data_IF_723987764075
#
_entry.id   IF_723987764075
#
_cell.length_a   1.000
_cell.length_b   1.000
_cell.length_c   1.000
_cell.angle_alpha   90.00
_cell.angle_beta   90.00
_cell.angle_gamma   90.00
#
_symmetry.space_group_name_H-M   'P 1'
#
loop_
_entity.id
_entity.type
_entity.pdbx_description
1 polymer ?
#
# COMPACT_ATOMS: atom_id res chain seq x y z
N UNK A 1 2.64 5.46 -2.59
CA UNK A 1 2.99 6.43 -4.27
C UNK A 1 3.43 7.11 -4.95
N UNK A 2 4.15 7.95 -3.95
CA UNK A 2 4.72 8.95 -4.12
C UNK A 2 6.27 8.80 -4.38
N UNK A 3 7.33 7.95 -4.00
CA UNK A 3 8.69 7.23 -4.27
C UNK A 3 8.45 7.08 -6.24
N UNK A 4 7.36 6.38 -6.08
CA UNK A 4 6.85 5.69 -7.42
C UNK A 4 6.72 6.84 -8.61
N UNK A 5 6.27 7.64 -8.06
CA UNK A 5 5.86 8.98 -8.96
C UNK A 5 7.10 9.59 -9.54
N UNK A 6 7.74 9.58 -8.47
CA UNK A 6 9.30 10.36 -8.70
C UNK A 6 10.54 9.58 -9.07
N UNK A 7 10.67 8.52 -9.14
CA UNK A 7 11.46 7.28 -9.87
C UNK A 7 11.10 6.66 -10.80
N UNK A 8 10.16 6.01 -10.70
CA UNK A 8 9.50 5.07 -11.87
C UNK A 8 9.72 3.82 -12.05
N UNK A 9 10.03 3.35 -10.73
CA UNK A 9 10.33 2.59 -9.62
C UNK A 9 9.87 2.31 -8.30
N UNK A 10 9.92 0.87 -7.57
CA UNK A 10 9.41 0.34 -6.22
C UNK A 10 10.77 1.09 -5.78
N UNK A 11 10.61 1.50 -4.30
CA UNK A 11 11.42 1.70 -3.23
C UNK A 11 12.57 0.50 -2.74
N UNK A 12 11.97 -0.33 -2.53
CA UNK A 12 12.50 -2.04 -2.13
C UNK A 12 12.90 -2.94 -2.88
N UNK A 13 12.46 -2.83 -4.54
CA UNK A 13 13.30 -3.43 -5.76
C UNK A 13 14.29 -3.05 -6.37
N UNK A 14 14.57 -4.35 -6.94
CA UNK A 14 16.22 -3.93 -7.61
C UNK A 14 16.35 -4.39 -9.05
N UNK A 15 16.55 -3.49 -10.05
CA UNK A 15 16.38 -4.75 -11.14
C UNK A 15 17.50 -5.82 -11.60
N UNK A 16 18.22 -6.30 -10.50
CA UNK A 16 19.37 -7.26 -10.29
C UNK A 16 18.18 -8.66 -9.66
N UNK A 17 17.41 -8.47 -9.15
CA UNK A 17 16.62 -9.42 -8.81
C UNK A 17 15.70 -9.53 -9.11
N UNK A 18 15.19 -9.33 -10.92
CA UNK A 18 14.18 -9.97 -11.74
C UNK A 18 14.42 -11.11 -12.09
N UNK A 19 15.45 -11.84 -11.99
CA UNK A 19 15.35 -13.59 -12.60
C UNK A 19 16.09 -14.36 -11.45
N UNK A 20 15.72 -13.42 -10.38
CA UNK A 20 16.12 -14.21 -8.80
C UNK A 20 14.96 -15.15 -8.42
N UNK A 21 15.40 -16.33 -8.15
CA UNK A 21 14.25 -16.87 -7.11
C UNK A 21 13.45 -16.32 -5.57
N UNK A 22 14.86 -15.76 -5.18
CA UNK A 22 14.47 -15.63 -3.55
C UNK A 22 14.56 -13.89 -3.79
N UNK A 23 14.22 -13.03 -4.71
CA UNK A 23 13.59 -11.61 -5.23
C UNK A 23 12.89 -11.43 -4.17
N UNK A 24 11.40 -12.16 -3.34
CA UNK A 24 10.61 -11.47 -2.34
C UNK A 24 11.30 -11.55 -1.07
N UNK A 25 12.03 -12.46 -0.71
CA UNK A 25 12.44 -12.59 0.91
C UNK A 25 13.85 -11.19 0.55
N UNK A 26 14.54 -11.40 -0.50
CA UNK A 26 15.55 -9.90 -0.43
C UNK A 26 14.68 -8.20 -0.54
N UNK A 27 13.64 -8.59 -1.07
CA UNK A 27 12.81 -7.03 -0.96
C UNK A 27 11.95 -6.88 0.69
N UNK A 28 11.57 -8.45 1.09
CA UNK A 28 11.01 -8.08 2.59
C UNK A 28 12.29 -7.62 3.46
N UNK A 29 13.20 -7.93 3.03
CA UNK A 29 14.53 -7.52 3.64
C UNK A 29 14.67 -5.90 4.00
N UNK A 30 14.32 -5.82 2.64
CA UNK A 30 15.08 -4.24 2.38
C UNK A 30 14.24 -3.48 2.64
N UNK A 31 12.38 -4.10 2.57
CA UNK A 31 11.06 -2.89 3.81
C UNK A 31 11.72 -2.91 5.35
N UNK A 32 11.95 -4.15 5.85
CA UNK A 32 12.73 -4.19 7.25
C UNK A 32 13.35 -3.21 7.68
N UNK A 33 14.51 -3.27 6.93
CA UNK A 33 15.73 -2.36 7.28
C UNK A 33 15.68 -0.99 6.27
N UNK A 34 14.26 -0.63 6.04
CA UNK A 34 14.26 0.32 4.87
C UNK A 34 15.07 0.97 4.64
N UNK A 35 15.95 0.09 3.18
CA UNK A 35 16.83 0.29 2.17
C UNK A 35 16.31 0.37 0.76
N UNK A 36 15.86 1.87 1.12
CA UNK A 36 15.87 2.87 -0.53
C UNK A 36 16.70 3.77 -0.18
N UNK A 37 16.88 4.07 -1.69
CA UNK A 37 18.11 4.68 -2.48
C UNK A 37 17.29 5.83 -3.46
N UNK A 38 17.35 7.03 -3.45
CA UNK A 38 16.74 8.06 -4.61
C UNK A 38 18.02 8.12 -5.42
N UNK A 39 17.92 7.13 -6.98
CA UNK A 39 18.93 7.60 -8.01
C UNK A 39 19.04 8.57 -8.38
N UNK A 40 20.50 9.01 -8.73
CA UNK A 40 21.54 10.57 -8.80
C UNK A 40 20.46 11.09 -9.92
N UNK A 41 19.83 10.68 -11.12
CA UNK A 41 19.57 11.49 -12.12
C UNK A 41 18.22 11.72 -11.63
N UNK A 42 17.38 11.30 -10.37
CA UNK A 42 16.37 11.75 -9.77
C UNK A 42 16.28 13.67 -9.31
N UNK A 43 16.02 14.64 -9.72
CA UNK A 43 15.97 15.62 -8.97
C UNK A 43 15.33 15.83 -8.57
N UNK A 44 15.10 15.62 -7.10
CA UNK A 44 14.22 15.49 -6.02
C UNK A 44 14.92 16.39 -4.67
N UNK A 45 13.89 17.66 -4.65
CA UNK A 45 14.14 18.71 -3.67
C UNK A 45 14.36 18.12 -1.94
N UNK A 46 14.98 18.61 -1.14
CA UNK A 46 15.65 18.43 0.06
C UNK A 46 14.37 18.40 1.11
N UNK A 47 13.28 18.73 0.57
CA UNK A 47 12.18 18.73 1.33
C UNK A 47 11.11 17.56 0.95
N UNK A 48 11.64 16.97 -0.17
CA UNK A 48 10.58 16.32 -1.26
C UNK A 48 11.75 14.78 0.01
N UNK A 49 13.29 14.31 -0.24
CA UNK A 49 13.57 13.75 0.81
C UNK A 49 13.70 13.32 1.83
N UNK A 50 13.47 14.76 2.55
CA UNK A 50 12.98 14.78 3.79
C UNK A 50 11.56 14.08 4.52
N UNK A 51 10.67 14.62 3.45
CA UNK A 51 9.31 13.89 3.83
C UNK A 51 9.28 12.43 3.70
N UNK A 52 9.76 12.02 2.15
CA UNK A 52 10.11 10.76 1.75
C UNK A 52 10.67 9.93 3.22
N UNK A 53 11.76 10.27 3.84
CA UNK A 53 12.77 9.40 5.18
C UNK A 53 11.23 9.46 6.60
N UNK A 54 10.70 10.40 5.98
CA UNK A 54 9.44 10.22 6.98
C UNK A 54 8.37 9.75 7.41
N UNK A 55 7.95 9.21 6.15
CA UNK A 55 7.38 7.88 5.41
C UNK A 55 7.39 7.01 5.40
N UNK A 56 8.80 6.55 4.50
CA UNK A 56 9.76 5.73 4.39
C UNK A 56 10.08 5.03 6.09
N UNK A 57 9.62 4.77 7.07
CA UNK A 57 10.35 4.46 8.70
C UNK A 57 9.44 3.10 9.22
N UNK A 58 10.53 2.18 9.34
CA UNK A 58 9.87 0.74 9.93
C UNK A 58 8.99 0.93 11.03
N UNK A 59 9.44 1.47 11.73
CA UNK A 59 7.93 2.27 13.25
C UNK A 59 7.46 2.65 12.88
N UNK A 60 5.50 2.15 13.12
CA UNK A 60 4.73 2.82 12.85
C UNK A 60 4.50 4.23 13.38
N UNK A 61 4.82 4.29 14.82
CA UNK A 61 4.50 4.90 16.08
C UNK A 61 5.68 6.65 15.86
N UNK A 62 6.77 5.88 14.76
CA UNK A 62 7.51 7.50 14.15
C UNK A 62 7.64 7.74 12.95
N UNK A 63 6.65 7.04 12.56
CA UNK A 63 6.33 7.14 11.20
C UNK A 63 5.33 8.65 10.63
N UNK A 64 5.26 9.61 9.63
CA UNK A 64 4.69 11.00 10.21
C UNK A 64 3.11 10.38 9.65
N UNK A 65 2.46 11.23 10.18
CA UNK A 65 0.79 11.01 9.85
C UNK A 65 0.23 11.76 9.52
N UNK A 66 -0.47 11.48 8.34
CA UNK A 66 -1.42 12.51 7.54
C UNK A 66 -1.54 13.92 7.39
N UNK A 67 -1.75 14.28 8.94
CA UNK A 67 -1.42 15.64 9.06
C UNK A 67 -0.34 16.46 8.97
N UNK A 68 0.38 15.46 9.72
CA UNK A 68 2.19 15.83 9.39
C UNK A 68 2.88 16.18 8.13
N UNK A 69 1.91 15.71 7.15
CA UNK A 69 2.02 16.03 5.92
C UNK A 69 1.61 16.43 5.33
N UNK A 70 0.09 16.97 5.52
CA UNK A 70 -0.31 18.40 5.49
C UNK A 70 0.48 19.69 5.60
N UNK A 71 0.91 19.12 6.74
CA UNK A 71 1.84 20.24 7.36
C UNK A 71 3.36 20.62 6.55
N UNK A 72 3.52 19.54 6.21
CA UNK A 72 4.95 19.57 5.41
C UNK A 72 5.43 20.29 4.73
N UNK A 73 6.64 21.50 4.82
CA UNK A 73 7.02 21.91 3.66
C UNK A 73 7.19 21.74 2.00
N UNK A 74 7.41 20.69 1.99
CA UNK A 74 7.06 19.81 0.48
C UNK A 74 6.12 19.89 -0.26
N UNK A 75 4.88 19.16 0.77
CA UNK A 75 3.29 19.39 0.68
C UNK A 75 2.87 21.02 0.60
N UNK A 76 3.26 22.07 1.18
CA UNK A 76 2.57 22.89 0.89
C UNK A 76 2.91 23.59 -0.09
N UNK A 77 4.01 23.50 -0.68
CA UNK A 77 4.61 24.42 -1.70
C UNK A 77 3.72 24.06 -3.41
N UNK A 78 3.32 24.99 -3.70
CA UNK A 78 2.92 25.37 -5.04
C UNK A 78 1.42 24.30 -5.14
N UNK A 79 0.49 24.29 -3.93
CA UNK A 79 -0.57 24.15 -3.72
C UNK A 79 -1.31 25.42 -4.82
N UNK A 80 -2.10 25.12 -5.21
CA UNK A 80 -3.59 26.27 -5.68
C UNK A 80 -4.42 26.30 -4.77
N UNK A 81 -4.72 27.52 -4.52
CA UNK A 81 -5.64 28.41 -3.66
C UNK A 81 -6.58 27.51 -4.03
N UNK A 82 -7.32 27.59 -2.64
CA UNK A 82 -8.56 26.36 -1.96
C UNK A 82 -8.12 24.82 -1.67
N UNK A 83 -6.82 24.27 -1.97
CA UNK A 83 -6.83 23.33 -2.05
C UNK A 83 -6.94 22.61 -0.64
N UNK A 84 -6.13 23.29 0.21
CA UNK A 84 -6.49 22.72 1.75
C UNK A 84 -7.83 23.03 2.28
N UNK A 85 -8.99 23.83 1.86
CA UNK A 85 -10.18 24.13 2.09
C UNK A 85 -11.54 23.07 1.52
N UNK A 86 -10.67 22.69 0.58
CA UNK A 86 -11.57 21.50 -0.26
C UNK A 86 -12.57 20.39 0.48
N UNK A 87 -11.66 19.92 1.94
CA UNK A 87 -12.45 19.17 2.41
C UNK A 87 -13.43 19.25 3.47
N UNK A 88 -13.11 20.92 3.70
CA UNK A 88 -14.20 21.62 4.31
C UNK A 88 -15.20 22.04 3.77
N UNK A 89 -15.23 22.08 2.20
CA UNK A 89 -16.22 22.73 1.56
C UNK A 89 -17.02 20.99 1.41
N UNK A 90 -17.91 20.24 2.54
CA UNK A 90 -19.15 19.54 2.24
C UNK A 90 -19.80 19.74 1.09
N UNK A 91 -19.47 18.89 0.09
CA UNK A 91 -20.38 18.65 -1.19
C UNK A 91 -22.11 18.11 -0.49
N UNK A 92 -23.42 18.64 -1.12
CA UNK A 92 -23.98 17.77 -1.22
C UNK A 92 -24.48 16.09 -1.63
N UNK A 93 -24.75 16.09 -0.85
CA UNK A 93 -24.91 14.40 -0.99
C UNK A 93 -25.00 13.94 -2.84
N UNK A 94 -24.54 13.04 -3.54
CA UNK A 94 -25.00 13.10 -4.78
C UNK A 94 -26.49 12.91 -4.66
N UNK A 95 -27.33 13.27 -5.87
CA UNK A 95 -28.17 12.79 -5.97
C UNK A 95 -28.42 11.23 -6.00
N UNK A 96 -29.19 10.48 -5.62
CA UNK A 96 -29.25 8.80 -6.05
C UNK A 96 -29.14 7.89 -5.30
N UNK A 97 -28.61 8.56 -4.06
CA UNK A 97 -28.27 7.50 -2.62
C UNK A 97 -28.89 6.95 -2.54
N UNK A 98 -28.77 5.51 -2.41
CA UNK A 98 -29.41 4.10 -1.60
C UNK A 98 -29.56 4.47 -0.21
N UNK A 99 -30.69 4.93 1.00
CA UNK A 99 -30.76 4.62 1.81
C UNK A 99 -30.20 3.36 2.43
N UNK A 100 -29.70 3.52 3.67
CA UNK A 100 -28.98 2.14 4.39
C UNK A 100 -30.05 0.85 4.29
N UNK A 101 -31.49 1.13 4.72
CA UNK A 101 -32.38 -0.05 4.54
C UNK A 101 -32.41 -0.23 3.38
N UNK A 102 -32.12 0.19 2.03
CA UNK A 102 -32.49 -0.04 0.76
C UNK A 102 -31.24 -0.90 0.21
N UNK A 103 -29.95 -0.71 0.92
CA UNK A 103 -28.94 -1.39 0.55
C UNK A 103 -28.89 -2.50 1.56
N UNK A 104 -29.45 -2.75 2.87
CA UNK A 104 -29.29 -3.56 3.95
C UNK A 104 -30.19 -4.47 2.68
N UNK A 105 -31.68 -4.96 2.34
CA UNK A 105 -32.42 -5.03 1.73
C UNK A 105 -32.01 -5.74 0.19
N UNK A 106 -31.45 -5.17 -0.63
CA UNK A 106 -30.78 -5.57 -1.79
C UNK A 106 -29.22 -6.70 -1.54
N UNK A 107 -28.72 -6.91 0.04
CA UNK A 107 -27.73 -7.75 0.49
C UNK A 107 -28.34 -8.63 0.38
N UNK A 108 -29.44 -8.99 1.25
CA UNK A 108 -29.99 -10.15 2.11
C UNK A 108 -30.73 -10.55 1.01
N UNK A 109 -30.97 -9.89 -0.11
CA UNK A 109 -31.89 -10.26 -1.37
C UNK A 109 -30.89 -10.87 -2.20
N UNK A 110 -29.72 -10.72 -2.76
CA UNK A 110 -28.57 -11.07 -3.37
C UNK A 110 -28.26 -12.73 -2.96
N UNK A 111 -28.25 -12.57 -1.09
CA UNK A 111 -27.60 -13.61 -0.60
C UNK A 111 -28.78 -14.89 -1.10
N UNK A 112 -29.80 -14.37 -1.25
CA UNK A 112 -31.03 -15.84 -1.31
C UNK A 112 -30.52 -16.30 -2.97
N UNK A 113 -30.26 -15.47 -3.81
CA UNK A 113 -30.59 -16.09 -4.92
C UNK A 113 -28.45 -16.49 -5.14
N UNK A 114 -27.65 -16.58 -4.68
CA UNK A 114 -26.15 -17.38 -4.28
C UNK A 114 -26.11 -18.51 -4.42
N UNK A 115 -27.44 -19.11 -3.88
CA UNK A 115 -27.50 -21.00 -4.14
C UNK A 115 -27.64 -21.74 -4.77
N UNK A 116 -27.07 -21.21 -6.15
CA UNK A 116 -27.23 -22.50 -7.33
C UNK A 116 -26.32 -21.54 -8.23
N UNK A 117 -25.58 -20.75 -8.33
CA UNK A 117 -24.33 -20.24 -8.97
C UNK A 117 -23.06 -21.21 -8.83
N UNK A 118 -22.22 -21.67 -9.99
CA UNK A 118 -21.12 -22.01 -9.75
C UNK A 118 -20.13 -21.17 -9.85
N UNK A 119 -19.55 -21.49 -8.53
CA UNK A 119 -18.14 -20.11 -7.80
C UNK A 119 -17.58 -20.14 -9.30
N UNK A 120 -17.70 -18.45 -9.38
CA UNK A 120 -16.32 -18.30 -10.55
C UNK A 120 -15.00 -18.43 -9.04
N UNK A 121 -14.56 -19.36 -9.01
CA UNK A 121 -13.26 -19.54 -8.22
C UNK A 121 -12.13 -19.52 -9.23
N UNK A 122 -11.26 -18.04 -9.37
CA UNK A 122 -10.07 -17.84 -10.31
C UNK A 122 -8.96 -18.51 -9.68
N UNK A 123 -8.80 -19.66 -10.00
CA UNK A 123 -7.22 -20.45 -9.23
C UNK A 123 -6.22 -19.78 -9.49
N UNK A 124 -5.95 -18.96 -10.43
CA UNK A 124 -5.13 -18.34 -10.32
C UNK A 124 -4.50 -16.95 -9.37
N UNK A 125 -5.00 -16.47 -8.76
CA UNK A 125 -4.87 -15.15 -7.56
C UNK A 125 -4.68 -16.23 -6.45
N UNK A 126 -5.41 -16.76 -5.61
CA UNK A 126 -4.91 -17.73 -5.05
C UNK A 126 -3.76 -18.40 -4.48
N UNK A 127 -3.57 -18.93 -5.65
CA UNK A 127 -2.49 -19.98 -5.50
C UNK A 127 -1.33 -19.38 -5.44
N UNK A 128 -1.13 -17.67 -5.84
CA UNK A 128 0.21 -17.11 -5.82
C UNK A 128 0.34 -16.32 -4.69
N UNK A 129 -0.47 -16.63 -3.60
CA UNK A 129 -0.19 -15.97 -2.04
C UNK A 129 -0.10 -17.44 -1.64
N UNK A 130 -1.11 -18.37 -1.18
CA UNK A 130 -1.00 -19.66 -1.04
C UNK A 130 0.66 -20.18 -1.12
N UNK A 131 1.27 -20.58 -2.44
CA UNK A 131 2.59 -20.81 -2.47
C UNK A 131 3.64 -20.36 -1.81
N UNK A 132 3.60 -19.25 -1.53
CA UNK A 132 4.54 -18.16 -0.99
C UNK A 132 4.83 -18.21 0.24
N UNK A 133 3.43 -18.55 0.61
CA UNK A 133 3.47 -18.86 2.22
C UNK A 133 3.74 -20.36 2.70
N UNK A 134 3.19 -21.29 1.80
CA UNK A 134 3.62 -22.64 1.82
C UNK A 134 4.97 -23.05 2.64
N UNK A 135 5.82 -22.45 1.39
CA UNK A 135 7.28 -22.68 1.03
C UNK A 135 8.26 -22.01 2.53
N UNK A 136 7.22 -21.14 3.28
CA UNK A 136 7.65 -20.88 4.73
C UNK A 136 7.49 -21.29 6.20
N UNK A 137 6.40 -22.19 6.42
CA UNK A 137 6.21 -23.20 7.11
C UNK A 137 6.12 -24.64 7.07
N UNK A 138 7.49 -24.61 6.37
CA UNK A 138 7.52 -26.79 6.46
C UNK A 138 8.64 -26.56 8.03
N UNK A 139 7.90 -27.30 8.58
CA UNK A 139 8.61 -27.14 10.22
C UNK A 139 9.69 -28.74 10.03
N UNK A 140 10.52 -28.07 10.10
CA UNK A 140 12.16 -28.84 10.33
C UNK A 140 12.83 -28.15 11.34
N UNK A 141 12.51 -28.74 12.53
CA UNK A 141 13.76 -28.67 14.15
C UNK A 141 14.17 -27.21 13.89
N UNK A 142 13.41 -26.52 14.99
CA UNK A 142 13.90 -25.71 16.08
C UNK A 142 14.30 -27.09 16.94
N UNK A 143 16.03 -27.59 16.76
CA UNK A 143 15.75 -27.91 18.35
C UNK A 143 16.59 -27.06 19.11
N UNK A 144 16.03 -27.12 20.32
CA UNK A 144 16.45 -25.94 21.34
C UNK A 144 17.21 -27.39 22.39
N UNK A 145 19.08 -27.15 22.29
CA UNK A 145 19.51 -27.62 22.87
C UNK A 145 20.44 -26.69 23.60
N UNK A 146 20.62 -26.81 24.84
CA UNK A 146 21.16 -25.86 25.37
C UNK A 146 21.67 -24.69 26.13
#
# INVERSE_FOLDING_TARGET
MLYVMLVGAYPFERPEDKHDNQKLQKMIQRILHVDYHIPPHVRASDDCKDLLSKILVADPHKRITVDGIYSHRWYLKGLPPGVREMNDRVQPPPEGLQSVDDIKRLVEEARRVGAGAPGFVNPETDEYIDDAMGDMYDEGSLDYND
#
